data_IF_585363293836
#
_entry.id   IF_585363293836
#
_cell.length_a   1.000
_cell.length_b   1.000
_cell.length_c   1.000
_cell.angle_alpha   90.00
_cell.angle_beta   90.00
_cell.angle_gamma   90.00
#
_symmetry.space_group_name_H-M   'P 1'
#
loop_
_entity.id
_entity.type
_entity.pdbx_description
1 polymer ?
#
# COMPACT_ATOMS: atom_id res chain seq x y z
N UNK A 1 15.45 39.45 1.74
CA UNK A 1 14.33 39.10 2.56
C UNK A 1 14.73 37.12 2.03
N UNK A 2 14.45 36.07 2.67
CA UNK A 2 14.06 34.64 2.27
C UNK A 2 15.01 33.74 2.15
N UNK A 3 16.08 33.60 3.05
CA UNK A 3 16.73 32.13 3.02
C UNK A 3 17.10 31.64 4.49
N UNK A 4 15.97 32.23 5.09
CA UNK A 4 16.55 31.99 7.10
C UNK A 4 15.58 30.58 7.15
N UNK A 5 14.74 30.05 6.29
CA UNK A 5 14.04 28.98 6.90
C UNK A 5 14.75 27.51 6.44
N UNK A 6 16.11 27.58 6.02
CA UNK A 6 16.25 26.28 5.57
C UNK A 6 17.72 26.38 6.33
N UNK A 7 18.56 27.18 6.94
CA UNK A 7 19.91 26.72 7.71
C UNK A 7 19.62 26.01 9.29
N UNK A 8 17.96 25.38 9.58
CA UNK A 8 17.65 24.78 10.69
C UNK A 8 17.07 23.18 10.68
N UNK A 9 16.90 23.30 9.07
CA UNK A 9 16.63 21.70 8.46
C UNK A 9 17.28 21.08 8.61
N UNK A 10 17.25 19.67 9.09
CA UNK A 10 17.95 18.14 9.08
C UNK A 10 17.70 17.70 8.01
N UNK A 11 18.08 18.12 6.70
CA UNK A 11 17.75 17.26 5.95
C UNK A 11 18.19 15.29 5.91
N UNK A 12 16.93 15.32 6.59
CA UNK A 12 17.24 13.75 6.79
C UNK A 12 16.43 13.26 5.36
N UNK A 13 17.49 13.23 4.63
CA UNK A 13 17.13 12.00 3.86
C UNK A 13 17.04 10.35 4.27
N UNK A 14 15.45 10.31 4.27
CA UNK A 14 14.98 9.18 4.56
C UNK A 14 14.75 8.47 3.90
N UNK A 15 16.05 7.92 3.24
CA UNK A 15 16.21 7.06 2.07
C UNK A 15 16.12 5.75 2.75
N UNK A 16 15.19 5.07 1.98
CA UNK A 16 15.04 3.38 1.81
C UNK A 16 15.79 2.92 1.78
N UNK A 17 16.17 1.97 2.98
CA UNK A 17 17.68 1.03 2.84
C UNK A 17 17.34 -0.70 3.37
N UNK A 18 18.32 -1.35 2.72
CA UNK A 18 17.85 -2.55 2.45
C UNK A 18 17.14 -3.25 3.67
N UNK A 19 17.46 -3.05 4.85
CA UNK A 19 15.91 -3.59 5.94
C UNK A 19 14.77 -3.26 5.68
N UNK A 20 14.20 -2.20 4.70
CA UNK A 20 12.81 -2.23 4.22
C UNK A 20 12.65 -3.73 3.45
N UNK A 21 13.38 -4.63 2.76
CA UNK A 21 13.05 -5.49 2.07
C UNK A 21 13.08 -6.80 2.65
N UNK A 22 13.77 -6.91 3.91
CA UNK A 22 13.37 -7.73 5.04
C UNK A 22 12.17 -7.39 5.80
N UNK A 23 11.86 -6.41 6.25
CA UNK A 23 10.70 -5.59 7.28
C UNK A 23 9.18 -6.03 6.02
N UNK A 24 9.27 -5.68 4.51
CA UNK A 24 8.48 -5.86 3.33
C UNK A 24 8.10 -7.65 3.75
N UNK A 25 9.17 -8.44 3.56
CA UNK A 25 8.99 -9.60 4.01
C UNK A 25 8.42 -10.21 5.23
N UNK A 26 8.65 -10.19 6.57
CA UNK A 26 8.11 -9.62 7.66
C UNK A 26 6.63 -9.71 7.88
N UNK A 27 6.46 -8.64 7.33
CA UNK A 27 5.18 -7.87 7.32
C UNK A 27 4.13 -8.33 6.41
N UNK A 28 4.22 -8.90 5.15
CA UNK A 28 3.83 -9.91 4.33
C UNK A 28 3.55 -11.69 4.77
N UNK A 29 4.68 -11.88 5.60
CA UNK A 29 4.24 -13.54 6.53
C UNK A 29 3.60 -12.72 7.37
N UNK A 30 3.91 -11.93 8.24
CA UNK A 30 2.56 -11.82 9.10
C UNK A 30 0.72 -11.52 8.71
N UNK A 31 1.03 -11.22 7.68
CA UNK A 31 -0.76 -11.00 6.85
C UNK A 31 -1.17 -12.24 6.56
N UNK A 32 -0.19 -12.97 6.12
CA UNK A 32 -0.92 -14.34 5.98
C UNK A 32 -1.06 -15.39 7.01
N UNK A 33 -0.74 -14.94 8.37
CA UNK A 33 -1.00 -15.68 9.20
C UNK A 33 -2.07 -15.35 10.29
N UNK A 34 -2.92 -16.25 10.08
CA UNK A 34 -4.36 -15.93 10.85
C UNK A 34 -4.28 -15.99 12.35
N UNK A 35 -3.17 -15.86 13.12
CA UNK A 35 -2.83 -15.21 14.35
C UNK A 35 -2.57 -14.17 14.64
N UNK A 36 -2.39 -13.50 13.41
CA UNK A 36 -2.14 -11.98 13.68
C UNK A 36 -3.83 -11.14 14.32
N UNK A 37 -3.74 -10.13 15.38
CA UNK A 37 -4.87 -9.91 15.23
C UNK A 37 -5.38 -8.79 14.12
N UNK A 38 -6.72 -8.57 14.25
CA UNK A 38 -7.46 -8.02 13.31
C UNK A 38 -7.29 -6.97 13.50
N UNK A 39 -6.98 -6.48 14.72
CA UNK A 39 -6.18 -4.92 14.66
C UNK A 39 -5.01 -4.65 14.19
N UNK A 40 -4.02 -4.83 13.77
CA UNK A 40 -3.02 -4.94 13.68
C UNK A 40 -3.06 -4.71 12.15
N UNK A 41 -3.60 -5.23 11.16
CA UNK A 41 -3.74 -5.62 10.06
C UNK A 41 -3.89 -4.05 9.44
N UNK A 42 -4.44 -3.06 9.73
CA UNK A 42 -4.05 -1.78 9.24
C UNK A 42 -3.09 -0.86 9.49
N UNK A 43 -2.36 -1.52 10.80
CA UNK A 43 -1.01 -0.88 10.72
C UNK A 43 0.38 -1.81 9.89
N UNK A 44 0.30 -3.15 9.49
CA UNK A 44 0.81 -3.95 8.83
C UNK A 44 1.02 -3.25 7.17
N UNK A 45 -0.20 -3.44 6.72
CA UNK A 45 -0.53 -2.75 5.38
C UNK A 45 -0.07 -0.91 5.23
N UNK A 46 -0.11 -0.35 6.39
CA UNK A 46 0.39 1.17 6.48
C UNK A 46 2.08 0.81 6.06
N UNK A 47 2.41 -0.06 6.93
CA UNK A 47 3.66 0.09 7.05
C UNK A 47 4.21 -0.37 5.55
N UNK A 48 3.39 -1.66 4.63
CA UNK A 48 4.08 -2.06 3.17
C UNK A 48 4.00 -1.27 2.64
N UNK A 49 2.48 -0.08 2.83
CA UNK A 49 2.39 1.01 2.32
C UNK A 49 3.90 2.14 1.65
N UNK A 50 3.94 2.24 2.86
CA UNK A 50 4.91 3.31 3.05
C UNK A 50 6.46 2.89 2.54
N UNK A 51 6.51 1.60 2.69
CA UNK A 51 7.93 1.22 1.65
C UNK A 51 7.88 0.57 0.34
N UNK A 52 7.05 0.74 0.04
CA UNK A 52 6.68 0.14 -1.64
C UNK A 52 6.56 1.82 -2.25
N UNK A 53 6.27 2.72 -1.71
CA UNK A 53 5.94 4.00 -2.11
C UNK A 53 6.97 5.09 -1.58
N UNK A 54 8.28 4.47 -1.11
CA UNK A 54 9.14 5.07 -0.60
C UNK A 54 9.70 5.71 -1.91
N UNK A 55 10.62 6.92 -1.66
CA UNK A 55 11.37 8.01 -2.45
C UNK A 55 12.83 6.94 -2.98
N UNK A 56 13.26 5.98 -2.48
CA UNK A 56 14.30 5.28 -3.12
C UNK A 56 13.91 3.92 -4.13
N UNK A 57 13.68 4.03 -4.91
CA UNK A 57 12.92 3.29 -6.44
C UNK A 57 13.48 1.93 -6.25
N UNK A 58 14.79 1.56 -6.18
CA UNK A 58 15.26 0.25 -6.49
C UNK A 58 14.81 -0.39 -5.15
N UNK A 59 14.67 0.35 -3.71
CA UNK A 59 14.03 -0.57 -2.60
C UNK A 59 12.88 -0.35 -2.64
N UNK A 60 11.99 0.29 -3.00
CA UNK A 60 10.61 0.57 -2.86
C UNK A 60 10.05 -0.37 -4.33
N UNK A 61 10.57 -0.61 -5.35
CA UNK A 61 10.68 -2.18 -6.37
C UNK A 61 10.50 -2.67 -5.69
N UNK A 62 12.06 -3.27 -5.18
CA UNK A 62 12.30 -4.66 -4.33
C UNK A 62 11.06 -5.45 -3.10
N UNK A 63 10.45 -3.98 -2.43
CA UNK A 63 9.28 -4.37 -1.37
C UNK A 63 8.03 -4.50 -2.43
N UNK A 64 7.97 -3.93 -3.49
CA UNK A 64 6.88 -4.35 -4.30
C UNK A 64 6.69 -5.83 -4.88
N UNK A 65 7.70 -6.14 -5.40
CA UNK A 65 8.20 -7.61 -5.42
C UNK A 65 7.41 -8.09 -4.31
N UNK A 66 7.90 -8.36 -3.45
CA UNK A 66 7.60 -9.52 -2.63
C UNK A 66 6.28 -9.17 -1.76
N UNK A 67 5.38 -8.01 -2.10
CA UNK A 67 4.22 -7.54 -1.86
C UNK A 67 3.51 -8.20 -3.22
N UNK A 68 3.53 -7.74 -4.20
CA UNK A 68 3.11 -8.89 -5.33
C UNK A 68 2.57 -10.68 -4.87
N UNK A 69 3.95 -11.23 -4.15
CA UNK A 69 3.61 -12.41 -3.95
C UNK A 69 2.54 -12.81 -3.13
N UNK A 70 1.75 -11.76 -2.01
CA UNK A 70 0.82 -11.68 -1.04
C UNK A 70 -0.37 -11.29 -1.67
N UNK A 71 -0.81 -10.82 -2.87
CA UNK A 71 -1.82 -9.99 -3.64
C UNK A 71 -2.99 -10.32 -3.03
N UNK A 72 -3.18 -11.61 -3.18
CA UNK A 72 -4.39 -12.33 -2.44
C UNK A 72 -4.83 -12.02 -1.04
N UNK A 73 -4.07 -12.09 0.02
CA UNK A 73 -4.48 -10.96 1.24
C UNK A 73 -4.87 -9.78 1.00
N UNK A 74 -4.29 -8.84 0.20
CA UNK A 74 -4.85 -8.01 -0.30
C UNK A 74 -6.16 -7.61 -0.66
N UNK A 75 -6.58 -8.62 -1.54
CA UNK A 75 -8.05 -8.62 -1.91
C UNK A 75 -8.56 -9.71 -0.98
N UNK A 76 -8.30 -9.78 -0.46
CA UNK A 76 -8.86 -10.75 0.87
C UNK A 76 -9.34 -9.40 1.69
N UNK A 77 -8.33 -8.51 2.33
CA UNK A 77 -8.81 -7.23 2.56
C UNK A 77 -9.68 -6.55 2.31
N UNK A 78 -9.65 -6.00 1.00
CA UNK A 78 -10.82 -5.21 0.12
C UNK A 78 -12.30 -6.17 0.37
N UNK A 79 -12.24 -6.95 0.07
CA UNK A 79 -13.55 -8.14 0.35
C UNK A 79 -14.22 -8.38 1.28
N UNK A 80 -13.36 -8.40 2.60
CA UNK A 80 -13.24 -8.50 3.90
C UNK A 80 -14.12 -7.38 4.45
N UNK A 81 -14.52 -6.27 4.40
CA UNK A 81 -14.98 -5.64 4.56
C UNK A 81 -14.81 -4.87 6.43
N UNK A 82 -13.25 -5.81 6.86
CA UNK A 82 -13.49 -5.57 8.24
C UNK A 82 -13.15 -4.24 9.02
N UNK A 83 -12.08 -3.22 7.96
CA UNK A 83 -11.58 -2.13 7.89
C UNK A 83 -11.31 -1.37 6.83
N UNK A 84 -12.19 -0.29 7.05
CA UNK A 84 -12.16 0.51 5.95
C UNK A 84 -10.75 1.02 5.33
N UNK A 85 -10.13 1.78 6.54
CA UNK A 85 -8.36 2.36 6.16
C UNK A 85 -7.58 1.06 5.73
N UNK A 86 -8.02 -0.26 6.17
CA UNK A 86 -6.91 -1.09 5.80
C UNK A 86 -7.47 -1.70 4.60
N UNK A 87 -8.38 -2.10 4.29
CA UNK A 87 -8.98 -2.04 2.29
C UNK A 87 -8.53 -1.06 1.45
N UNK A 88 -8.49 0.44 1.78
CA UNK A 88 -7.75 1.01 1.51
C UNK A 88 -6.64 1.36 1.00
N UNK A 89 -5.72 0.89 1.81
CA UNK A 89 -4.49 0.63 2.01
C UNK A 89 -3.55 -0.20 1.09
N UNK A 90 -4.69 -1.42 1.33
CA UNK A 90 -4.45 -2.49 0.44
C UNK A 90 -4.69 -2.42 -1.38
N UNK A 91 -5.81 -1.53 -1.55
CA UNK A 91 -6.58 -1.19 -2.73
C UNK A 91 -5.13 -0.24 -3.52
N UNK A 92 -4.54 0.78 -2.21
CA UNK A 92 -3.59 1.78 -3.10
C UNK A 92 -1.97 0.48 -3.56
N UNK A 93 -1.91 -0.04 -2.59
CA UNK A 93 -0.74 -1.59 -2.79
C UNK A 93 -1.26 -1.86 -4.02
N UNK A 94 -2.28 -2.72 -4.44
CA UNK A 94 -2.58 -3.35 -5.56
C UNK A 94 -2.43 -2.56 -6.98
N UNK A 95 -2.45 -0.80 -6.89
CA UNK A 95 -2.55 -0.12 -8.30
C UNK A 95 -0.98 -0.06 -8.60
N UNK A 96 -0.16 -0.66 -7.78
CA UNK A 96 1.37 -0.60 -8.22
C UNK A 96 1.44 -1.90 -9.10
N UNK A 97 0.99 -2.17 -9.35
CA UNK A 97 1.04 -3.85 -10.29
C UNK A 97 -0.42 -3.76 -11.69
N UNK A 98 0.29 -3.17 -12.72
CA UNK A 98 -0.47 -2.43 -14.20
C UNK A 98 -1.46 -4.23 -14.41
N UNK A 99 -0.71 -5.15 -13.98
CA UNK A 99 -1.09 -6.67 -14.08
C UNK A 99 -2.88 -6.78 -13.88
N UNK A 100 -3.31 -6.22 -12.55
CA UNK A 100 -3.82 -6.62 -11.45
C UNK A 100 -5.04 -5.40 -11.83
N UNK A 101 -4.79 -4.52 -12.84
CA UNK A 101 -5.61 -3.50 -13.38
C UNK A 101 -7.29 -3.55 -13.38
N UNK A 102 -7.65 -4.96 -14.17
CA UNK A 102 -8.64 -5.03 -14.34
C UNK A 102 -9.67 -5.49 -13.05
N UNK A 103 -8.69 -6.30 -12.54
CA UNK A 103 -9.49 -7.43 -11.56
C UNK A 103 -9.66 -6.14 -10.37
N UNK A 104 -8.39 -5.22 -10.00
CA UNK A 104 -8.43 -4.38 -8.75
C UNK A 104 -9.70 -3.08 -9.30
N UNK A 105 -10.13 -3.29 -10.93
CA UNK A 105 -11.82 -2.21 -11.05
C UNK A 105 -12.80 -3.21 -10.65
N UNK A 106 -12.31 -4.94 -10.72
CA UNK A 106 -13.67 -5.46 -10.72
C UNK A 106 -13.84 -5.14 -9.17
N UNK A 107 -13.06 -5.48 -8.18
CA UNK A 107 -13.21 -4.94 -6.63
C UNK A 107 -13.28 -3.84 -5.95
N UNK A 108 -12.97 -2.86 -7.10
CA UNK A 108 -13.72 -1.27 -6.93
C UNK A 108 -14.81 -1.32 -6.51
N UNK A 109 -15.43 -1.36 -7.44
CA UNK A 109 -16.91 -1.37 -8.21
C UNK A 109 -17.59 -2.43 -6.90
N UNK A 110 -17.45 -3.51 -6.60
CA UNK A 110 -18.29 -5.54 -6.38
C UNK A 110 -17.85 -4.71 -4.66
N UNK A 111 -16.83 -4.29 -4.20
CA UNK A 111 -16.95 -3.65 -2.62
C UNK A 111 -16.22 -2.02 -2.57
N UNK A 112 -17.42 -1.46 -3.14
CA UNK A 112 -17.40 -0.14 -3.16
C UNK A 112 -17.62 0.10 -1.56
N UNK A 113 -18.53 -0.08 -0.94
CA UNK A 113 -18.69 0.28 0.52
C UNK A 113 -18.04 -0.03 1.80
N UNK A 114 -16.22 -0.77 1.38
CA UNK A 114 -15.73 -1.40 2.16
C UNK A 114 -14.12 -0.32 1.80
N UNK A 115 -14.43 0.17 0.83
CA UNK A 115 -13.57 1.48 0.50
C UNK A 115 -13.56 2.83 0.94
N UNK A 116 -12.50 3.77 0.94
CA UNK A 116 -12.66 5.37 0.98
C UNK A 116 -13.55 5.97 -0.39
N UNK A 117 -14.02 7.02 0.20
CA UNK A 117 -15.15 7.73 -0.57
C UNK A 117 -13.85 7.92 -1.96
N UNK A 118 -12.63 8.54 -1.66
CA UNK A 118 -11.32 8.88 -2.82
C UNK A 118 -11.38 7.78 -3.70
N UNK A 119 -11.38 6.31 -3.13
CA UNK A 119 -11.30 5.26 -4.03
C UNK A 119 -12.04 5.19 -4.51
N UNK A 120 -13.48 5.63 -4.74
CA UNK A 120 -14.85 4.97 -5.55
C UNK A 120 -14.41 4.78 -7.16
N UNK A 121 -14.85 4.75 -8.02
CA UNK A 121 -14.23 4.84 -9.26
C UNK A 121 -15.35 6.01 -9.76
N UNK A 122 -15.71 6.81 -9.19
CA UNK A 122 -16.19 8.26 -10.02
C UNK A 122 -14.93 9.17 -9.58
N UNK A 123 -14.64 8.55 -8.43
CA UNK A 123 -13.09 9.63 -8.24
C UNK A 123 -11.88 9.25 -8.57
N UNK A 124 -11.66 8.04 -8.37
CA UNK A 124 -10.07 7.29 -8.86
C UNK A 124 -10.71 6.18 -9.73
N UNK A 125 -10.23 6.26 -10.83
CA UNK A 125 -10.91 4.77 -12.22
C UNK A 125 -9.16 4.44 -12.11
N UNK A 126 -9.11 3.63 -11.44
CA UNK A 126 -8.40 2.27 -11.54
C UNK A 126 -7.96 1.73 -13.12
N UNK A 127 -9.08 1.82 -13.82
CA UNK A 127 -8.83 0.60 -15.28
C UNK A 127 -8.04 2.52 -15.76
N UNK A 128 -8.10 3.19 -15.28
CA UNK A 128 -7.98 4.75 -16.74
C UNK A 128 -6.56 5.35 -16.06
N UNK A 129 -5.88 4.91 -15.38
CA UNK A 129 -4.60 5.48 -14.43
C UNK A 129 -3.42 4.81 -15.45
N UNK A 130 -2.50 5.64 -16.03
CA UNK A 130 -1.79 5.40 -16.90
C UNK A 130 -0.11 6.26 -15.95
N UNK A 131 0.12 4.91 -15.35
CA UNK A 131 1.68 5.71 -14.71
C UNK A 131 2.63 4.27 -15.52
#
# INVERSE_FOLDING_TARGET
MGEDWADNHVYIQSNLMMPAVATASMVTAALADPLVPLMWRRSLIQVLSALCFGEQDDVAEACQEIVRGCKWSLYEEIGSGRMIDAASYAFELLTAFPEERERLGFFQERYRANLGQDLHSENFDVRRTDW
#
